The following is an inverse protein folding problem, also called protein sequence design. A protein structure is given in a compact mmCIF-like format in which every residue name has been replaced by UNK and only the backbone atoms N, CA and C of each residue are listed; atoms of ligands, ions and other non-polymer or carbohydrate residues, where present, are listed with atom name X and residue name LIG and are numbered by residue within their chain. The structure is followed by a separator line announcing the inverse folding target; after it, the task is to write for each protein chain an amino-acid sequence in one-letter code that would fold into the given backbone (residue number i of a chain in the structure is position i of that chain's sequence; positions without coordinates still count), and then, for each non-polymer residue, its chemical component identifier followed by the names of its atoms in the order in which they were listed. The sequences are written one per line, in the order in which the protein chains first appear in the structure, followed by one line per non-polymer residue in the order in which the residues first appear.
data_IF_857658865789
#
_entry.id   IF_857658865789
#
_cell.length_a   1.000
_cell.length_b   1.000
_cell.length_c   1.000
_cell.angle_alpha   90.00
_cell.angle_beta   90.00
_cell.angle_gamma   90.00
#
_symmetry.space_group_name_H-M   'P 1'
#
loop_
_entity.id
_entity.type
_entity.pdbx_description
1 polymer ?
#
# COMPACT_ATOMS: atom_id res chain seq x y z
N UNK A 1 33.29 -17.39 13.83
CA UNK A 1 33.87 -16.74 14.72
C UNK A 1 34.61 -15.84 14.46
N UNK A 2 34.21 -14.20 14.72
CA UNK A 2 35.22 -13.11 15.09
C UNK A 2 34.15 -12.20 15.54
N UNK A 3 33.70 -11.88 16.77
CA UNK A 3 32.19 -11.11 16.98
C UNK A 3 33.02 -9.75 17.76
N UNK A 4 33.08 -8.28 17.40
CA UNK A 4 33.69 -7.02 17.42
C UNK A 4 32.70 -6.68 18.90
N UNK A 5 33.05 -6.84 19.83
CA UNK A 5 32.69 -6.16 21.06
C UNK A 5 33.11 -4.47 21.27
N UNK A 6 32.26 -3.64 20.99
CA UNK A 6 32.90 -2.07 21.16
C UNK A 6 31.78 -1.51 22.80
N UNK A 7 32.67 -1.78 24.04
CA UNK A 7 32.19 -1.10 25.25
C UNK A 7 31.98 0.25 25.62
N UNK A 8 30.83 1.06 25.56
CA UNK A 8 31.40 2.33 26.28
C UNK A 8 31.09 2.39 27.97
N UNK A 9 32.12 2.87 28.50
CA UNK A 9 31.25 2.97 30.28
C UNK A 9 31.45 3.83 30.32
N UNK A 10 30.22 4.44 31.15
CA UNK A 10 28.97 5.94 31.39
C UNK A 10 28.70 4.99 33.01
N UNK A 11 29.11 5.36 33.84
CA UNK A 11 29.07 5.31 35.18
C UNK A 11 27.18 4.05 35.54
N UNK A 12 27.72 2.45 35.96
CA UNK A 12 26.45 2.19 37.52
C UNK A 12 25.37 1.94 37.32
N UNK A 13 24.53 1.34 36.58
CA UNK A 13 23.51 0.40 37.38
C UNK A 13 23.70 -0.84 36.23
N UNK A 14 23.99 -2.25 36.77
CA UNK A 14 23.24 -3.40 35.94
C UNK A 14 21.93 -3.40 35.49
N UNK A 15 21.23 -3.33 34.73
CA UNK A 15 19.53 -3.90 34.67
C UNK A 15 20.17 -5.12 33.16
N UNK A 16 19.43 -5.94 33.64
CA UNK A 16 19.75 -7.29 32.91
C UNK A 16 18.24 -6.93 32.05
N UNK A 17 18.40 -6.67 31.08
CA UNK A 17 17.17 -6.65 29.86
C UNK A 17 17.30 -8.04 28.94
N UNK A 18 17.08 -8.79 28.79
CA UNK A 18 16.47 -10.18 27.84
C UNK A 18 16.07 -9.58 26.82
N UNK A 19 16.78 -9.43 25.52
CA UNK A 19 15.97 -8.97 24.18
C UNK A 19 15.82 -10.48 22.99
N UNK A 20 14.71 -10.96 23.08
CA UNK A 20 14.50 -11.82 22.69
C UNK A 20 14.12 -11.42 20.62
N UNK A 21 14.96 -12.71 20.31
CA UNK A 21 15.09 -11.75 19.09
C UNK A 21 13.89 -12.46 17.80
N UNK A 22 13.58 -11.45 17.39
CA UNK A 22 11.95 -11.98 16.69
C UNK A 22 12.21 -12.13 15.13
N UNK A 23 12.06 -13.57 14.69
CA UNK A 23 12.18 -13.40 13.27
C UNK A 23 11.57 -12.47 11.82
N UNK A 24 12.29 -11.84 11.53
CA UNK A 24 11.85 -10.84 10.45
C UNK A 24 11.98 -11.10 8.61
N UNK A 25 11.03 -12.38 8.33
CA UNK A 25 10.80 -12.72 7.62
C UNK A 25 9.43 -12.98 7.22
N UNK A 26 8.49 -12.35 7.05
CA UNK A 26 7.10 -12.63 6.23
C UNK A 26 6.52 -11.58 6.10
N UNK A 27 7.10 -10.84 5.41
CA UNK A 27 5.79 -9.53 4.37
C UNK A 27 4.63 -10.72 3.79
N UNK A 28 3.52 -10.80 4.70
CA UNK A 28 2.03 -11.62 4.32
C UNK A 28 1.25 -10.83 4.69
N UNK A 29 0.30 -10.45 3.91
CA UNK A 29 -0.91 -9.79 4.10
C UNK A 29 -1.74 -10.08 5.64
N UNK A 30 -1.34 -9.04 6.39
CA UNK A 30 -1.75 -9.25 7.49
C UNK A 30 -2.93 -9.44 8.32
N UNK A 31 -4.00 -10.06 7.58
CA UNK A 31 -5.25 -10.24 7.90
C UNK A 31 -5.18 -11.87 9.10
N UNK A 32 -4.11 -12.85 8.52
CA UNK A 32 -4.62 -13.64 10.01
C UNK A 32 -2.76 -13.90 9.97
N UNK A 33 -1.78 -14.07 10.85
CA UNK A 33 -1.07 -14.80 10.68
C UNK A 33 -1.05 -15.92 10.81
N UNK A 34 -0.14 -17.04 9.43
CA UNK A 34 -0.20 -18.34 10.56
C UNK A 34 -0.09 -18.69 11.34
N UNK A 35 -0.46 -20.10 12.52
CA UNK A 35 -1.50 -20.41 12.11
C UNK A 35 -3.09 -20.27 12.37
N UNK A 36 -3.80 -18.81 12.32
CA UNK A 36 -4.54 -18.36 12.88
C UNK A 36 -6.40 -19.05 12.14
N UNK A 37 -6.16 -19.40 11.12
CA UNK A 37 -7.33 -20.30 10.48
C UNK A 37 -7.20 -21.64 10.51
N UNK A 38 -7.32 -22.25 11.62
CA UNK A 38 -7.43 -23.96 12.22
C UNK A 38 -8.50 -24.33 11.58
N UNK A 39 -8.73 -25.06 10.32
CA UNK A 39 -9.44 -25.50 9.78
C UNK A 39 -10.99 -25.13 9.36
N UNK A 40 -11.84 -25.80 8.15
CA UNK A 40 -13.15 -24.48 7.86
C UNK A 40 -14.07 -24.40 8.49
N UNK A 41 -13.62 -24.73 9.94
CA UNK A 41 -15.17 -24.23 11.04
C UNK A 41 -15.05 -23.09 11.99
N UNK A 42 -14.11 -22.12 11.80
CA UNK A 42 -13.76 -20.99 12.76
C UNK A 42 -13.98 -19.83 12.40
N UNK A 43 -15.02 -18.99 12.66
CA UNK A 43 -15.00 -17.38 12.39
C UNK A 43 -13.69 -16.83 12.11
N UNK A 44 -12.38 -16.25 11.06
CA UNK A 44 -12.01 -15.42 11.13
C UNK A 44 -12.03 -14.18 11.55
N UNK A 45 -13.48 -13.89 11.79
CA UNK A 45 -13.47 -12.54 12.05
C UNK A 45 -14.63 -12.13 13.16
N UNK A 46 -14.70 -11.25 14.05
CA UNK A 46 -16.22 -11.24 15.25
C UNK A 46 -17.49 -10.80 14.08
N UNK A 47 -17.13 -10.24 13.44
CA UNK A 47 -18.38 -10.29 12.21
C UNK A 47 -18.81 -11.31 12.05
N UNK A 48 -19.87 -11.77 12.21
CA UNK A 48 -20.98 -12.66 11.84
C UNK A 48 -20.92 -12.72 9.74
N UNK A 49 -21.14 -11.79 9.32
CA UNK A 49 -20.98 -11.38 7.97
C UNK A 49 -19.98 -12.05 7.20
N UNK A 50 -18.64 -12.60 7.86
CA UNK A 50 -17.39 -12.33 7.77
C UNK A 50 -16.97 -14.34 7.35
N UNK A 51 -16.03 -14.36 6.14
CA UNK A 51 -15.63 -15.93 5.84
C UNK A 51 -14.15 -16.08 5.81
N UNK A 52 -13.37 -17.19 6.10
CA UNK A 52 -12.21 -17.65 5.83
C UNK A 52 -12.18 -17.99 4.42
N UNK A 53 -11.70 -17.15 3.72
CA UNK A 53 -11.54 -17.47 1.98
C UNK A 53 -10.11 -18.43 1.79
N UNK A 54 -9.48 -19.30 1.17
CA UNK A 54 -8.57 -20.01 0.79
C UNK A 54 -8.24 -19.47 -0.39
N UNK A 55 -7.34 -18.98 -0.52
CA UNK A 55 -6.02 -19.15 -2.08
C UNK A 55 -5.60 -20.11 -2.15
N UNK A 56 -6.62 -20.48 -3.56
CA UNK A 56 -6.29 -21.70 -4.33
C UNK A 56 -4.47 -21.94 -4.53
N UNK A 57 -3.70 -21.11 -4.79
CA UNK A 57 -2.34 -21.23 -5.36
C UNK A 57 -1.54 -21.63 -4.05
N UNK A 58 -1.75 -20.52 -3.04
CA UNK A 58 -0.71 -20.52 -1.63
C UNK A 58 -1.07 -21.32 -0.16
N UNK A 59 -2.21 -21.89 -0.50
CA UNK A 59 -2.77 -21.84 0.75
C UNK A 59 -3.24 -21.52 1.73
N UNK A 60 -2.81 -19.64 1.92
CA UNK A 60 -3.10 -18.61 2.74
C UNK A 60 -4.66 -18.29 2.61
N UNK A 61 -4.94 -17.95 3.88
CA UNK A 61 -6.88 -17.56 4.35
C UNK A 61 -6.63 -16.31 4.33
N UNK A 62 -7.62 -15.39 3.82
CA UNK A 62 -8.25 -14.05 3.91
C UNK A 62 -9.56 -13.92 4.41
N UNK A 63 -9.56 -13.41 5.76
CA UNK A 63 -11.02 -13.11 5.67
C UNK A 63 -11.76 -11.87 4.74
N UNK A 64 -13.30 -12.10 4.41
CA UNK A 64 -13.50 -11.41 3.20
C UNK A 64 -15.19 -11.65 3.83
N UNK A 65 -15.69 -10.03 3.46
CA UNK A 65 -17.51 -9.71 3.65
C UNK A 65 -18.27 -11.01 2.47
N UNK A 66 -18.88 -11.91 3.35
CA UNK A 66 -19.92 -12.96 2.81
C UNK A 66 -21.22 -12.18 1.87
N UNK A 67 -21.32 -11.24 2.12
CA UNK A 67 -22.83 -10.64 1.16
C UNK A 67 -22.47 -10.68 -0.12
N UNK A 68 -21.57 -11.21 -0.64
CA UNK A 68 -21.17 -11.07 -1.92
C UNK A 68 -21.86 -12.07 -2.64
N UNK A 69 -22.94 -12.15 -3.62
CA UNK A 69 -23.59 -13.08 -4.29
C UNK A 69 -22.45 -13.57 -5.16
N UNK A 70 -22.75 -15.29 -5.37
CA UNK A 70 -21.81 -15.71 -6.49
C UNK A 70 -22.23 -15.60 -8.11
N UNK A 71 -23.18 -14.66 -8.31
CA UNK A 71 -23.79 -14.47 -9.29
C UNK A 71 -22.79 -13.27 -10.00
N UNK A 72 -22.16 -12.29 -8.69
CA UNK A 72 -20.93 -11.35 -9.28
C UNK A 72 -19.60 -11.76 -9.05
N UNK A 73 -19.11 -12.77 -9.03
CA UNK A 73 -17.97 -13.15 -8.69
C UNK A 73 -18.07 -13.80 -10.12
N UNK A 74 -16.62 -13.67 -11.17
CA UNK A 74 -16.19 -14.48 -12.22
C UNK A 74 -15.78 -15.33 -11.61
N UNK A 75 -15.72 -16.57 -12.65
CA UNK A 75 -15.01 -17.90 -12.12
C UNK A 75 -13.43 -18.01 -12.46
N UNK A 76 -12.84 -18.49 -11.68
CA UNK A 76 -11.21 -18.59 -11.82
C UNK A 76 -11.28 -19.17 -13.52
N UNK A 77 -10.09 -19.52 -14.19
CA UNK A 77 -9.29 -19.93 -15.23
C UNK A 77 -9.27 -21.01 -14.82
N UNK A 78 -9.64 -21.90 -15.32
CA UNK A 78 -9.34 -23.56 -15.16
C UNK A 78 -8.04 -23.60 -14.85
N UNK A 79 -7.17 -23.62 -16.05
CA UNK A 79 -5.70 -23.57 -16.49
C UNK A 79 -4.68 -23.73 -15.08
N UNK A 80 -4.81 -22.28 -14.37
CA UNK A 80 -3.69 -22.15 -13.34
C UNK A 80 -4.54 -20.93 -12.41
N UNK A 81 -5.88 -21.53 -12.03
CA UNK A 81 -6.66 -20.66 -10.85
C UNK A 81 -6.11 -19.20 -10.70
N UNK A 82 -5.98 -18.95 -12.03
CA UNK A 82 -5.53 -17.29 -12.27
C UNK A 82 -7.57 -16.60 -12.40
N UNK A 83 -7.31 -14.81 -12.45
CA UNK A 83 -8.28 -14.16 -12.64
C UNK A 83 -7.73 -13.36 -14.13
N UNK A 84 -8.68 -13.32 -14.77
CA UNK A 84 -8.72 -12.37 -15.96
C UNK A 84 -8.69 -10.78 -15.42
N UNK A 85 -9.28 -10.45 -14.47
CA UNK A 85 -9.28 -8.79 -13.94
C UNK A 85 -8.13 -9.09 -13.11
N UNK A 86 -7.48 -7.59 -13.40
CA UNK A 86 -6.28 -7.07 -12.18
C UNK A 86 -7.00 -6.64 -11.30
N UNK A 87 -6.11 -6.72 -9.95
CA UNK A 87 -6.66 -7.01 -8.69
C UNK A 87 -7.85 -7.65 -8.11
N UNK A 88 -7.74 -8.96 -8.34
CA UNK A 88 -8.75 -9.66 -7.92
C UNK A 88 -7.70 -11.27 -7.60
N UNK A 89 -7.81 -11.80 -6.59
CA UNK A 89 -7.67 -13.12 -5.95
C UNK A 89 -8.72 -14.27 -6.73
N UNK A 90 -7.76 -15.63 -7.09
CA UNK A 90 -8.57 -16.53 -7.05
C UNK A 90 -8.85 -17.23 -5.63
N UNK A 91 -10.25 -17.59 -5.18
CA UNK A 91 -9.85 -17.87 -4.04
C UNK A 91 -11.21 -19.17 -3.77
N UNK A 92 -11.26 -20.26 -3.37
CA UNK A 92 -12.03 -21.41 -2.97
C UNK A 92 -13.07 -20.80 -2.21
N UNK A 93 -14.29 -20.22 -3.04
CA UNK A 93 -15.64 -19.93 -2.22
C UNK A 93 -16.45 -21.01 -1.99
N UNK A 94 -16.99 -21.54 -0.81
CA UNK A 94 -17.96 -22.74 -0.57
C UNK A 94 -18.77 -22.47 -0.60
N UNK A 95 -19.33 -21.55 -0.86
CA UNK A 95 -20.86 -20.49 -0.99
C UNK A 95 -20.83 -21.02 -2.59
N UNK A 96 -20.24 -20.93 -2.98
CA UNK A 96 -20.27 -20.60 -4.41
C UNK A 96 -19.95 -21.99 -5.19
N UNK A 97 -19.34 -22.81 -4.63
CA UNK A 97 -19.37 -24.83 -5.13
C UNK A 97 -18.19 -24.08 -5.97
N UNK A 98 -17.58 -23.47 -6.40
CA UNK A 98 -16.04 -23.47 -7.47
C UNK A 98 -15.60 -22.51 -6.47
N UNK A 99 -14.06 -22.02 -6.99
CA UNK A 99 -12.75 -21.24 -8.10
C UNK A 99 -13.91 -19.99 -8.45
N UNK A 100 -13.43 -18.75 -7.67
CA UNK A 100 -14.10 -17.34 -7.92
C UNK A 100 -12.74 -16.49 -7.92
N UNK A 101 -13.18 -15.24 -8.49
CA UNK A 101 -12.23 -13.93 -8.93
C UNK A 101 -12.47 -13.14 -7.38
N UNK A 102 -12.08 -12.68 -6.50
CA UNK A 102 -12.55 -11.78 -5.37
C UNK A 102 -11.68 -10.62 -5.86
N UNK A 103 -12.29 -9.53 -5.47
CA UNK A 103 -11.75 -8.39 -5.44
C UNK A 103 -10.85 -8.03 -4.83
N UNK A 104 -9.54 -7.66 -4.70
CA UNK A 104 -8.56 -7.55 -3.24
C UNK A 104 -9.73 -6.07 -2.53
N UNK A 105 -9.94 -5.17 -3.41
CA UNK A 105 -10.82 -3.82 -3.13
C UNK A 105 -11.86 -4.22 -1.89
N UNK A 106 -12.10 -5.35 -1.94
CA UNK A 106 -13.33 -6.10 -0.79
C UNK A 106 -12.95 -6.98 0.18
N UNK A 107 -11.45 -7.08 -0.04
CA UNK A 107 -10.41 -7.93 1.31
C UNK A 107 -10.26 -6.43 2.40
N UNK A 108 -11.59 -5.98 2.58
CA UNK A 108 -11.11 -4.80 3.94
C UNK A 108 -11.70 -5.17 5.11
N UNK A 109 -10.08 -5.33 5.87
CA UNK A 109 -9.80 -5.45 7.20
C UNK A 109 -11.22 -4.30 8.05
N UNK A 110 -11.49 -3.39 7.56
CA UNK A 110 -12.27 -2.94 8.37
C UNK A 110 -13.48 -3.29 8.66
N UNK A 111 -14.25 -4.23 7.95
CA UNK A 111 -15.44 -5.12 7.62
C UNK A 111 -15.31 -6.08 8.35
N UNK A 112 -14.37 -6.48 8.51
CA UNK A 112 -13.39 -7.90 9.07
C UNK A 112 -12.35 -8.03 10.07
N UNK A 113 -12.37 -7.43 11.10
CA UNK A 113 -11.42 -7.68 11.66
C UNK A 113 -11.12 -8.85 12.53
N UNK A 114 -9.38 -8.77 12.71
CA UNK A 114 -9.33 -9.96 12.65
C UNK A 114 -10.03 -10.43 14.37
N UNK A 115 -9.99 -11.26 14.61
CA UNK A 115 -10.79 -11.71 15.82
C UNK A 115 -10.02 -11.97 16.83
N UNK A 116 -9.60 -10.70 17.99
CA UNK A 116 -8.56 -9.84 19.00
C UNK A 116 -8.65 -11.41 19.53
N UNK A 117 -7.46 -11.67 19.95
CA UNK A 117 -7.17 -12.32 21.09
C UNK A 117 -7.82 -12.02 22.92
N UNK A 118 -8.79 -11.92 22.71
CA UNK A 118 -9.31 -11.23 24.34
C UNK A 118 -8.67 -12.20 25.23
N UNK A 119 -7.61 -11.77 26.16
CA UNK A 119 -7.14 -11.53 27.04
C UNK A 119 -8.22 -11.80 28.08
N UNK A 120 -8.11 -13.31 28.55
CA UNK A 120 -9.30 -13.62 29.17
C UNK A 120 -9.48 -13.09 30.76
N UNK A 121 -9.87 -11.92 31.06
CA UNK A 121 -9.74 -11.88 32.97
C UNK A 121 -11.35 -11.86 32.84
N UNK A 122 -11.56 -13.47 33.72
CA UNK A 122 -12.36 -14.00 34.59
C UNK A 122 -12.70 -12.80 35.54
N UNK A 123 -14.50 -12.52 35.22
CA UNK A 123 -15.26 -11.66 36.05
C UNK A 123 -16.62 -12.59 36.16
N UNK A 124 -16.40 -12.68 37.47
CA UNK A 124 -18.11 -13.57 37.94
C UNK A 124 -19.07 -12.52 37.53
N UNK A 125 -20.04 -13.46 37.11
CA UNK A 125 -21.12 -12.67 36.48
C UNK A 125 -22.47 -12.85 37.58
N UNK A 126 -22.22 -11.77 38.47
CA UNK A 126 -23.99 -11.64 39.38
C UNK A 126 -24.96 -11.14 38.01
N UNK A 127 -26.38 -12.11 37.78
CA UNK A 127 -27.50 -11.85 37.24
C UNK A 127 -27.91 -10.65 37.67
N UNK A 128 -27.55 -9.18 37.08
CA UNK A 128 -28.53 -8.34 37.58
C UNK A 128 -29.15 -7.59 36.10
N UNK A 129 -31.27 -7.98 35.96
CA UNK A 129 -31.29 -7.53 34.74
C UNK A 129 -31.15 -5.95 34.67
N UNK A 130 -29.96 -5.55 33.75
CA UNK A 130 -30.16 -4.11 33.77
C UNK A 130 -30.36 -3.68 32.02
N UNK A 131 -31.56 -2.72 31.61
CA UNK A 131 -31.10 -2.22 30.25
C UNK A 131 -30.65 -1.50 29.76
N UNK A 132 -29.94 -2.38 28.91
CA UNK A 132 -28.42 -2.03 28.16
C UNK A 132 -29.02 -0.54 27.00
N UNK A 133 -28.15 0.54 27.11
CA UNK A 133 -28.35 1.27 26.29
C UNK A 133 -28.11 1.16 25.68
N UNK A 134 -28.50 1.59 24.13
CA UNK A 134 -27.93 1.65 22.63
C UNK A 134 -27.14 2.51 22.18
N UNK A 135 -25.95 2.19 22.46
CA UNK A 135 -24.85 2.90 22.05
C UNK A 135 -24.91 2.92 20.74
N UNK A 136 -25.33 4.13 19.79
CA UNK A 136 -25.17 4.80 18.67
C UNK A 136 -23.66 4.89 18.28
N UNK A 137 -23.08 4.40 17.83
CA UNK A 137 -21.27 5.07 17.50
C UNK A 137 -21.41 5.86 16.34
N UNK A 138 -21.70 6.75 16.53
CA UNK A 138 -21.57 7.70 14.94
C UNK A 138 -19.94 7.39 14.41
N UNK A 139 -19.78 6.90 13.70
CA UNK A 139 -18.89 6.84 12.85
C UNK A 139 -18.62 8.09 12.20
N UNK A 140 -17.89 9.09 12.69
CA UNK A 140 -17.41 10.18 11.43
C UNK A 140 -16.60 9.97 10.43
N UNK A 141 -16.92 10.03 9.30
CA UNK A 141 -16.28 10.37 8.40
C UNK A 141 -14.56 11.06 8.28
N UNK A 142 -13.82 9.98 8.03
CA UNK A 142 -12.52 11.07 8.02
C UNK A 142 -11.74 11.56 6.99
N UNK A 143 -11.37 12.80 7.38
CA UNK A 143 -11.07 13.70 5.96
C UNK A 143 -10.21 13.36 5.82
N UNK A 144 -9.94 12.87 4.20
CA UNK A 144 -8.34 12.40 3.71
C UNK A 144 -8.15 13.77 3.52
N UNK A 145 -6.94 14.34 4.06
CA UNK A 145 -6.21 15.40 3.52
C UNK A 145 -5.45 14.81 2.12
N UNK A 146 -4.75 16.02 1.11
CA UNK A 146 -3.87 15.57 0.12
C UNK A 146 -2.77 16.83 0.05
N UNK A 147 -1.89 16.77 -0.47
CA UNK A 147 -0.78 17.25 -1.18
C UNK A 147 -0.85 16.69 -2.45
N UNK A 148 -0.75 17.55 -3.80
CA UNK A 148 -1.26 17.33 -5.21
C UNK A 148 0.11 18.46 -5.64
N UNK A 149 1.07 17.71 -6.57
CA UNK A 149 1.38 18.20 -7.85
C UNK A 149 0.63 17.95 -9.25
N UNK A 150 0.39 19.16 -9.84
CA UNK A 150 -0.41 18.76 -11.90
C UNK A 150 0.09 19.79 -12.52
N UNK A 151 0.89 19.99 -12.65
CA UNK A 151 1.38 20.22 -14.20
C UNK A 151 1.41 19.87 -15.43
N UNK A 152 0.58 20.85 -16.23
CA UNK A 152 0.82 20.56 -17.96
C UNK A 152 2.56 20.32 -18.73
N UNK A 153 2.74 19.66 -19.18
CA UNK A 153 4.04 19.42 -20.22
C UNK A 153 3.92 19.98 -21.88
N UNK A 154 4.66 20.30 -22.16
CA UNK A 154 4.34 20.51 -24.03
C UNK A 154 5.47 19.34 -24.70
N UNK A 155 5.23 18.56 -25.73
CA UNK A 155 6.57 18.34 -26.97
C UNK A 155 7.09 19.13 -26.49
N UNK A 156 8.63 18.46 -26.75
CA UNK A 156 9.79 19.71 -27.34
C UNK A 156 10.09 21.22 -26.15
N UNK A 157 9.08 21.12 -25.11
CA UNK A 157 9.42 22.01 -23.81
C UNK A 157 10.54 21.71 -22.90
N UNK A 158 11.33 23.04 -22.56
CA UNK A 158 11.99 22.82 -21.32
C UNK A 158 10.58 22.95 -20.14
N UNK A 159 10.71 22.08 -19.47
CA UNK A 159 9.86 22.65 -18.20
C UNK A 159 10.26 23.18 -16.98
N UNK A 160 10.57 24.53 -17.44
CA UNK A 160 11.20 25.95 -16.50
C UNK A 160 10.22 26.27 -15.21
N UNK A 161 9.17 26.24 -15.71
CA UNK A 161 7.54 26.84 -14.34
C UNK A 161 7.74 25.62 -13.90
N UNK A 162 7.33 24.45 -14.37
CA UNK A 162 7.31 23.47 -13.55
C UNK A 162 7.98 22.69 -12.87
N UNK A 163 9.46 22.75 -12.86
CA UNK A 163 10.51 22.56 -12.33
C UNK A 163 9.98 23.46 -10.65
N UNK A 164 10.01 24.74 -11.31
CA UNK A 164 9.83 25.57 -10.04
C UNK A 164 8.54 25.27 -8.99
N UNK A 165 7.02 24.77 -9.51
CA UNK A 165 6.02 24.54 -9.25
C UNK A 165 6.30 23.23 -8.27
N UNK A 166 7.15 22.07 -8.72
CA UNK A 166 7.87 21.17 -8.47
C UNK A 166 8.70 21.17 -7.14
N UNK A 167 9.39 22.73 -7.17
CA UNK A 167 10.25 22.73 -5.64
C UNK A 167 8.73 22.81 -4.75
N UNK A 168 8.35 23.96 -4.84
CA UNK A 168 7.02 24.22 -3.80
C UNK A 168 6.40 23.06 -3.55
N UNK A 169 6.09 22.14 -4.81
CA UNK A 169 5.26 20.92 -4.05
C UNK A 169 6.40 19.79 -2.88
N UNK A 170 7.09 19.69 -3.17
CA UNK A 170 8.28 18.62 -2.26
C UNK A 170 8.54 19.38 -1.47
N UNK A 171 8.48 20.65 -1.36
CA UNK A 171 8.51 21.27 -0.13
C UNK A 171 7.00 21.26 1.17
N UNK A 172 6.43 20.62 0.92
CA UNK A 172 5.06 20.74 1.41
C UNK A 172 4.96 19.03 1.91
N UNK A 173 5.94 18.05 1.25
CA UNK A 173 5.85 16.83 2.04
C UNK A 173 6.82 16.67 3.33
N UNK A 174 6.32 17.19 4.30
CA UNK A 174 6.12 17.15 5.56
C UNK A 174 6.02 16.05 6.29
N UNK A 175 6.78 14.93 7.11
CA UNK A 175 6.27 14.46 7.59
C UNK A 175 4.77 14.58 8.14
N UNK A 176 4.04 13.19 7.05
CA UNK A 176 2.63 12.88 7.61
C UNK A 176 2.49 11.71 7.74
N UNK A 177 1.25 11.14 8.48
CA UNK A 177 0.79 9.54 7.83
C UNK A 177 0.37 9.52 7.10
N UNK A 178 0.87 8.99 5.93
CA UNK A 178 1.13 9.20 4.60
C UNK A 178 0.48 7.82 4.19
N UNK A 179 -0.78 7.58 3.50
CA UNK A 179 -1.90 6.27 3.01
C UNK A 179 -1.74 6.21 1.81
N UNK A 180 -1.49 6.98 1.10
CA UNK A 180 -1.50 6.69 -0.61
C UNK A 180 -0.46 7.76 -1.44
N UNK A 181 0.09 7.13 -2.09
CA UNK A 181 0.45 7.83 -3.38
C UNK A 181 -0.04 7.61 -4.91
N UNK A 182 -0.61 8.54 -5.62
CA UNK A 182 -0.95 8.26 -7.06
C UNK A 182 -0.10 9.47 -8.16
N UNK A 183 0.07 8.37 -9.14
CA UNK A 183 0.68 8.73 -10.20
C UNK A 183 -0.55 9.05 -11.16
N UNK A 184 -1.25 10.16 -12.07
CA UNK A 184 -1.72 9.78 -13.27
C UNK A 184 -1.55 10.78 -13.99
N UNK A 185 -2.10 11.52 -15.53
CA UNK A 185 -2.11 12.47 -16.36
C UNK A 185 -2.88 12.25 -17.42
N UNK A 186 -3.13 13.31 -18.06
CA UNK A 186 -4.05 13.01 -19.07
C UNK A 186 -4.06 11.61 -20.01
N UNK A 187 -2.79 11.43 -20.21
CA UNK A 187 -2.54 9.85 -21.04
C UNK A 187 -3.10 8.77 -20.36
N UNK A 188 -3.58 8.57 -19.09
CA UNK A 188 -3.98 7.92 -18.12
C UNK A 188 -4.25 8.39 -16.90
N UNK A 189 -5.98 8.29 -17.29
CA UNK A 189 -6.42 9.19 -15.84
C UNK A 189 -6.73 8.12 -14.82
N UNK A 190 -6.83 7.31 -15.11
CA UNK A 190 -6.88 6.42 -13.60
C UNK A 190 -5.54 6.28 -12.80
N UNK A 191 -4.59 6.03 -14.02
CA UNK A 191 -2.77 6.72 -13.10
C UNK A 191 -2.56 5.00 -12.31
N UNK A 192 -1.79 4.79 -11.70
CA UNK A 192 -1.34 3.77 -10.53
C UNK A 192 -1.39 4.49 -9.31
N UNK A 193 -1.54 3.83 -8.25
CA UNK A 193 -1.91 3.90 -7.14
C UNK A 193 -1.05 3.21 -6.01
N UNK A 194 -0.09 3.67 -5.24
CA UNK A 194 1.14 3.11 -4.06
C UNK A 194 0.50 2.96 -2.42
N UNK A 195 0.02 1.84 -2.32
CA UNK A 195 -0.92 2.06 -0.63
C UNK A 195 -0.14 1.44 0.38
N UNK A 196 1.76 1.08 -0.11
CA UNK A 196 2.41 0.87 1.04
C UNK A 196 2.89 2.54 1.92
N UNK A 197 2.68 2.13 3.13
CA UNK A 197 2.76 3.44 3.80
C UNK A 197 4.10 3.61 4.34
N UNK A 198 4.76 2.34 4.11
CA UNK A 198 6.19 3.12 4.72
C UNK A 198 6.78 3.21 3.30
N UNK A 199 6.43 2.74 2.24
CA UNK A 199 6.95 3.13 0.85
C UNK A 199 6.56 4.68 0.44
N UNK A 200 5.21 4.72 0.40
CA UNK A 200 5.36 5.92 0.34
C UNK A 200 5.72 7.52 1.48
N UNK A 201 5.59 7.04 2.53
CA UNK A 201 6.36 7.85 3.93
C UNK A 201 8.08 8.18 3.00
N UNK A 202 8.75 6.89 2.84
CA UNK A 202 9.52 7.38 2.12
C UNK A 202 10.23 7.85 0.93
N UNK A 203 9.38 7.83 -0.22
CA UNK A 203 9.17 8.53 -1.27
C UNK A 203 9.15 10.02 -1.04
N UNK A 204 8.03 10.27 0.06
CA UNK A 204 7.83 11.80 0.32
C UNK A 204 8.90 12.45 0.47
N UNK A 205 9.70 11.42 2.15
CA UNK A 205 10.91 12.40 2.62
C UNK A 205 11.85 12.40 1.62
N UNK A 206 11.96 10.95 0.72
CA UNK A 206 13.06 11.39 -0.46
C UNK A 206 13.21 12.63 -1.38
N UNK A 207 11.94 12.71 -1.86
CA UNK A 207 11.69 14.26 -2.27
C UNK A 207 12.16 14.88 -1.90
N UNK A 208 11.56 15.46 -0.23
CA UNK A 208 11.11 16.42 0.21
C UNK A 208 12.95 16.95 1.00
N UNK A 209 13.92 15.91 1.14
CA UNK A 209 14.98 16.29 1.51
C UNK A 209 15.65 16.49 0.38
N UNK A 210 15.98 15.94 -0.98
CA UNK A 210 16.71 15.52 -2.04
C UNK A 210 17.50 15.05 -1.66
N UNK A 211 17.07 13.03 -1.50
CA UNK A 211 17.76 12.15 -0.99
C UNK A 211 17.23 11.02 -1.70
N UNK A 212 17.88 10.01 -2.19
CA UNK A 212 17.91 9.09 -3.20
C UNK A 212 16.82 7.45 -2.48
N UNK A 213 16.08 7.33 -2.80
CA UNK A 213 15.43 6.13 -2.25
C UNK A 213 14.86 4.78 -3.42
N UNK A 214 14.98 3.89 -2.91
CA UNK A 214 14.81 2.61 -4.00
C UNK A 214 15.79 2.58 -4.97
N UNK A 215 15.82 1.38 -5.77
CA UNK A 215 14.80 0.94 -6.34
C UNK A 215 14.07 0.25 -4.99
N UNK A 216 12.45 0.05 -5.36
CA UNK A 216 11.84 -0.72 -4.58
C UNK A 216 10.41 -1.69 -4.84
N UNK A 217 10.90 -2.75 -5.21
CA UNK A 217 9.45 -3.80 -6.29
C UNK A 217 8.03 -3.58 -5.45
N UNK A 218 7.16 -3.21 -6.04
CA UNK A 218 5.97 -3.94 -5.66
C UNK A 218 4.87 -3.82 -6.41
N UNK A 219 4.26 -5.03 -6.66
CA UNK A 219 3.24 -5.16 -7.26
C UNK A 219 3.71 -5.44 -8.84
N UNK A 220 3.81 -4.24 -9.73
CA UNK A 220 4.09 -4.43 -11.16
C UNK A 220 4.59 -3.26 -10.94
N UNK A 221 5.26 -2.69 -10.44
CA UNK A 221 5.99 -1.37 -10.54
C UNK A 221 7.27 -1.25 -9.39
N UNK A 222 8.32 -0.79 -10.13
CA UNK A 222 9.48 -0.78 -9.09
C UNK A 222 9.68 0.61 -9.05
N UNK A 223 9.59 1.55 -7.53
CA UNK A 223 9.26 2.99 -6.94
C UNK A 223 10.68 2.93 -7.10
N UNK A 224 11.03 4.53 -7.21
CA UNK A 224 12.43 5.13 -7.12
C UNK A 224 12.68 6.67 -6.86
N UNK A 225 13.04 7.07 -6.43
CA UNK A 225 13.78 8.66 -6.51
C UNK A 225 15.22 8.77 -5.98
N UNK A 226 15.49 9.74 -7.07
CA UNK A 226 16.72 10.37 -7.41
C UNK A 226 17.21 11.03 -8.15
N UNK A 227 18.49 11.54 -8.48
CA UNK A 227 18.66 12.93 -9.21
C UNK A 227 18.65 12.65 -10.47
N UNK A 228 18.36 13.96 -11.04
CA UNK A 228 18.12 13.70 -12.82
C UNK A 228 18.17 15.16 -12.95
N UNK A 229 18.85 15.64 -13.52
CA UNK A 229 19.54 16.93 -14.05
C UNK A 229 19.57 17.80 -13.03
N UNK A 230 18.94 18.96 -12.68
CA UNK A 230 19.29 19.67 -11.04
C UNK A 230 18.68 19.36 -10.22
N UNK A 231 17.37 18.37 -10.50
CA UNK A 231 16.21 17.77 -9.37
C UNK A 231 16.41 16.34 -9.38
N UNK A 232 14.72 16.10 -8.49
CA UNK A 232 14.80 15.04 -7.99
C UNK A 232 13.29 14.28 -9.40
N UNK A 233 13.42 12.94 -9.78
CA UNK A 233 12.97 12.38 -10.22
C UNK A 233 12.06 11.18 -9.41
N UNK A 234 11.24 11.47 -10.02
CA UNK A 234 9.76 10.00 -9.33
C UNK A 234 9.81 8.92 -10.30
N UNK A 235 10.05 7.83 -10.27
CA UNK A 235 9.41 6.67 -11.05
C UNK A 235 8.74 5.67 -10.39
N UNK A 236 7.96 4.91 -11.52
CA UNK A 236 7.51 3.38 -11.23
C UNK A 236 8.03 2.42 -12.01
N UNK A 237 9.01 2.95 -12.90
CA UNK A 237 9.43 1.74 -13.85
C UNK A 237 10.94 2.19 -14.58
N UNK A 238 11.69 1.32 -14.34
CA UNK A 238 13.25 1.57 -15.02
C UNK A 238 14.03 2.38 -13.87
N UNK A 239 15.36 2.64 -14.49
CA UNK A 239 16.49 3.29 -13.79
C UNK A 239 15.82 4.92 -13.44
N UNK A 240 16.44 5.76 -12.59
CA UNK A 240 16.41 6.87 -12.49
C UNK A 240 17.37 7.23 -13.75
N UNK A 241 16.60 8.42 -14.30
CA UNK A 241 17.35 9.81 -15.58
C UNK A 241 17.50 8.82 -16.85
N UNK A 242 16.36 7.58 -16.99
CA UNK A 242 16.52 6.92 -18.18
C UNK A 242 15.93 7.06 -19.04
N UNK A 243 15.62 7.30 -20.27
CA UNK A 243 14.54 6.66 -21.13
C UNK A 243 13.96 5.39 -21.14
N UNK A 244 12.57 5.31 -20.73
CA UNK A 244 12.02 3.90 -20.74
C UNK A 244 10.13 4.18 -20.92
N UNK A 245 9.33 3.14 -20.84
CA UNK A 245 8.14 3.67 -21.12
C UNK A 245 7.35 3.13 -19.71
N UNK A 246 6.67 4.21 -19.45
CA UNK A 246 5.92 4.08 -17.75
C UNK A 246 5.47 5.60 -17.45
N UNK A 247 5.89 5.34 -16.30
CA UNK A 247 5.02 6.64 -15.05
C UNK A 247 6.60 7.03 -14.29
N UNK A 248 6.88 8.23 -15.13
CA UNK A 248 8.16 8.86 -14.77
C UNK A 248 7.71 10.58 -14.87
N UNK A 249 8.08 11.28 -13.59
CA UNK A 249 8.20 12.96 -13.46
C UNK A 249 9.16 13.46 -12.82
N UNK A 250 10.04 13.67 -13.88
CA UNK A 250 11.29 14.71 -13.74
C UNK A 250 11.13 16.01 -14.11
N UNK A 251 10.55 17.19 -13.50
CA UNK A 251 10.52 18.27 -13.86
C UNK A 251 11.34 19.64 -14.16
N UNK A 252 12.84 18.94 -13.43
CA UNK A 252 13.71 19.89 -13.53
C UNK A 252 15.09 18.86 -13.94
N UNK A 253 14.80 18.25 -15.07
CA UNK A 253 16.01 17.09 -15.89
C UNK A 253 16.55 18.53 -16.83
N UNK A 254 15.77 20.18 -16.89
CA UNK A 254 16.90 21.05 -17.69
C UNK A 254 16.47 20.67 -19.06
N UNK A 255 15.81 19.95 -19.57
CA UNK A 255 15.80 19.28 -21.16
C UNK A 255 14.33 19.23 -21.21
N UNK A 256 13.78 18.46 -22.79
CA UNK A 256 12.64 17.98 -23.01
C UNK A 256 12.15 16.53 -22.45
N UNK A 257 13.03 15.31 -22.02
CA UNK A 257 12.55 14.57 -21.49
C UNK A 257 12.06 13.97 -19.97
N UNK A 258 11.22 15.37 -19.95
CA UNK A 258 10.11 15.49 -18.84
C UNK A 258 9.67 14.53 -17.87
N UNK A 259 9.42 13.27 -18.71
CA UNK A 259 8.85 12.12 -18.14
C UNK A 259 7.71 11.94 -18.56
N UNK A 260 6.63 10.97 -18.71
CA UNK A 260 5.41 10.56 -18.85
C UNK A 260 4.54 10.05 -17.83
N UNK A 261 3.35 9.76 -18.10
CA UNK A 261 2.13 8.98 -17.78
C UNK A 261 1.58 7.46 -18.59
N UNK A 262 2.10 6.81 -18.54
CA UNK A 262 1.55 5.79 -19.42
C UNK A 262 2.17 5.63 -20.94
N UNK A 263 3.64 6.03 -20.95
CA UNK A 263 4.02 6.50 -22.42
C UNK A 263 5.48 6.43 -22.48
N UNK A 264 6.38 6.81 -23.52
CA UNK A 264 7.60 6.79 -23.73
C UNK A 264 7.69 8.35 -22.70
N UNK A 265 8.99 8.21 -21.74
CA UNK A 265 9.70 9.01 -21.04
C UNK A 265 10.05 10.31 -21.60
N UNK A 266 11.18 9.72 -23.05
CA UNK A 266 11.53 10.82 -23.57
C UNK A 266 11.31 11.01 -25.23
N UNK A 267 11.44 12.17 -25.02
CA UNK A 267 10.46 13.26 -26.21
C UNK A 267 9.05 12.72 -26.17
N UNK A 268 8.37 12.95 -25.40
CA UNK A 268 7.30 12.64 -24.66
C UNK A 268 6.09 13.67 -25.43
N UNK A 269 4.53 12.84 -26.16
CA UNK A 269 3.54 13.74 -25.97
C UNK A 269 3.15 14.59 -24.77
N UNK A 270 2.58 15.86 -25.50
CA UNK A 270 2.17 16.62 -24.78
C UNK A 270 1.17 16.26 -23.42
N UNK A 271 1.13 16.50 -22.16
CA UNK A 271 0.04 15.70 -21.41
C UNK A 271 0.06 16.57 -19.89
N UNK A 272 -0.84 16.72 -19.36
CA UNK A 272 -0.87 16.93 -17.74
C UNK A 272 -0.38 15.68 -16.73
N UNK A 273 0.51 15.95 -16.23
CA UNK A 273 0.91 15.14 -15.17
C UNK A 273 1.23 15.40 -13.76
N UNK A 274 0.36 14.52 -12.81
CA UNK A 274 -0.46 14.75 -11.29
C UNK A 274 0.32 13.95 -10.21
N UNK A 275 0.81 14.39 -9.55
CA UNK A 275 1.17 12.87 -8.34
C UNK A 275 0.47 13.45 -7.09
N UNK A 276 -0.04 12.83 -6.30
CA UNK A 276 -0.82 12.57 -5.14
C UNK A 276 -0.42 11.99 -3.70
N UNK A 277 -0.25 13.19 -2.94
CA UNK A 277 -0.21 12.22 -1.97
C UNK A 277 -1.83 12.13 -0.67
N UNK A 278 -1.86 10.78 -0.11
CA UNK A 278 -2.36 11.10 1.00
C UNK A 278 -2.53 10.68 2.28
N UNK A 279 -2.84 11.46 3.24
CA UNK A 279 -2.70 11.58 4.49
C UNK A 279 -3.72 12.03 5.56
#
# INVERSE_FOLDING_TARGET
MNEVHVAVMLEGTLLEESYGVEDTTSSSCGCCPAPWCPTRAESCSSNVDCECLWMTVTGDGMCADTVISCSNLAPCQSDNLTCSEINTVCVNNTRCNRPVCFPLARAQTQRCPPKGTSTTTSRTTTTTTTTIPRITTTVSAQRINTITYSQNFTVSGTPSDQCTAWEVFRAQLIAQPYTSMTMKGTNNAVGITLTNATVVAAIAQALRTNTTYGPVSLDLYSWAVGVCGSGYEVTSTGSICACNTGYTIRPCIGNWNWGAIDGYTCSASSQTMTLIFQY
#
